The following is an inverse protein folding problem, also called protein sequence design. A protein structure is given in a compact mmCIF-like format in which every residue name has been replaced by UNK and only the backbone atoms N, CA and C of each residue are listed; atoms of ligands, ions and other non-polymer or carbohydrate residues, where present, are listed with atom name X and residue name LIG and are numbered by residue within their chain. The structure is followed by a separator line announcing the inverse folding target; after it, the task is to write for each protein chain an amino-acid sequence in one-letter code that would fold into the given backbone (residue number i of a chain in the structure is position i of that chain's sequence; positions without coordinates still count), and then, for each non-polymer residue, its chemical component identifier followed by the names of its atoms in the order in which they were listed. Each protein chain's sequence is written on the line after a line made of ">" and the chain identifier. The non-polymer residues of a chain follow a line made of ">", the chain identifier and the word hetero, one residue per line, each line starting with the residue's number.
data_IF_308466003190
#
_entry.id   IF_308466003190
#
_cell.length_a   1.000
_cell.length_b   1.000
_cell.length_c   1.000
_cell.angle_alpha   90.00
_cell.angle_beta   90.00
_cell.angle_gamma   90.00
#
_symmetry.space_group_name_H-M   'P 1'
#
loop_
_entity.id
_entity.type
_entity.pdbx_description
1 polymer ?
#
# COMPACT_ATOMS: atom_id res chain seq x y z
N UNK A 1 -12.17 18.86 -8.34
CA UNK A 1 -11.16 19.14 -8.17
C UNK A 1 -10.43 19.86 -9.55
N UNK A 2 -10.32 21.00 -9.94
CA UNK A 2 -9.93 21.20 -11.46
C UNK A 2 -8.52 21.40 -11.59
N UNK A 3 -8.71 19.92 -12.81
CA UNK A 3 -7.50 19.15 -12.78
C UNK A 3 -6.10 20.23 -13.85
N UNK A 4 -6.73 22.06 -14.20
CA UNK A 4 -5.90 22.48 -14.92
C UNK A 4 -5.15 23.41 -13.58
N UNK A 5 -5.37 23.39 -12.11
CA UNK A 5 -5.04 24.34 -11.53
C UNK A 5 -3.74 24.14 -10.26
N UNK A 6 -3.17 22.84 -10.50
CA UNK A 6 -2.99 22.11 -9.65
C UNK A 6 -1.56 21.37 -10.00
N UNK A 7 -0.80 20.80 -9.60
CA UNK A 7 0.75 20.61 -9.77
C UNK A 7 0.46 18.61 -9.39
N UNK A 8 -0.19 17.36 -10.23
CA UNK A 8 -0.24 16.37 -9.48
C UNK A 8 0.44 16.09 -8.98
N UNK A 9 0.68 14.26 -8.38
CA UNK A 9 1.54 14.08 -7.48
C UNK A 9 0.99 14.12 -5.79
N UNK A 10 1.66 13.00 -4.91
CA UNK A 10 0.86 13.20 -3.66
C UNK A 10 2.33 13.06 -2.59
N UNK A 11 3.04 11.74 -3.01
CA UNK A 11 4.16 11.47 -2.31
C UNK A 11 5.61 11.82 -3.36
N UNK A 12 6.24 12.34 -2.37
CA UNK A 12 8.12 12.25 -2.91
C UNK A 12 8.85 12.09 -2.02
N UNK A 13 10.05 11.87 -2.75
CA UNK A 13 11.38 11.47 -1.81
C UNK A 13 12.16 12.90 -2.37
N UNK A 14 12.85 13.59 -1.83
CA UNK A 14 13.59 14.72 -2.43
C UNK A 14 14.79 15.26 -0.83
N UNK A 15 15.48 16.79 -1.15
CA UNK A 15 16.61 16.87 -0.93
C UNK A 15 16.09 18.01 -0.20
N UNK A 16 16.51 18.32 1.23
CA UNK A 16 15.40 19.59 1.78
C UNK A 16 16.89 20.88 1.21
N UNK A 17 15.96 21.97 0.57
CA UNK A 17 17.19 22.90 -0.15
C UNK A 17 16.71 23.98 0.27
N UNK A 18 15.50 24.39 1.37
CA UNK A 18 15.48 25.58 2.48
C UNK A 18 14.36 25.08 3.28
N UNK A 19 14.58 26.14 4.30
CA UNK A 19 13.51 25.41 5.45
C UNK A 19 13.13 27.27 5.82
N UNK A 20 11.58 26.87 6.09
CA UNK A 20 10.89 28.48 6.98
C UNK A 20 11.35 28.46 7.82
N UNK A 21 11.20 30.12 8.78
CA UNK A 21 11.50 30.34 9.77
C UNK A 21 11.40 29.54 10.96
N UNK A 22 9.94 28.85 10.73
CA UNK A 22 9.20 27.81 12.09
C UNK A 22 9.87 26.68 11.86
N UNK A 23 10.41 25.89 10.91
CA UNK A 23 11.11 24.62 10.54
C UNK A 23 11.84 24.30 11.94
N UNK A 24 11.88 22.80 13.07
CA UNK A 24 12.20 22.95 13.85
C UNK A 24 13.22 21.59 13.50
N UNK A 25 12.39 20.78 12.85
CA UNK A 25 13.04 19.21 13.17
C UNK A 25 13.90 18.80 11.39
N UNK A 26 14.04 19.96 10.52
CA UNK A 26 14.64 19.77 9.12
C UNK A 26 15.95 20.95 9.25
N UNK A 27 16.47 20.41 8.36
CA UNK A 27 17.65 21.23 7.86
C UNK A 27 18.07 21.32 6.60
N UNK A 28 18.19 22.39 5.85
CA UNK A 28 18.89 22.08 4.31
C UNK A 28 20.39 21.11 4.26
N UNK A 29 20.25 19.78 3.26
CA UNK A 29 20.56 19.14 2.69
C UNK A 29 20.53 17.76 3.47
N UNK A 30 18.86 17.50 4.51
CA UNK A 30 18.71 16.58 4.90
C UNK A 30 17.47 15.84 3.82
N UNK A 31 17.97 14.39 4.04
CA UNK A 31 16.60 13.43 3.12
C UNK A 31 15.80 13.43 3.57
N UNK A 32 14.66 13.41 2.81
CA UNK A 32 13.07 13.45 3.04
C UNK A 32 12.32 13.03 2.56
N UNK A 33 11.33 11.86 2.70
CA UNK A 33 10.43 11.63 1.81
C UNK A 33 9.14 12.26 2.69
N UNK A 34 8.08 12.99 1.72
CA UNK A 34 7.42 13.69 2.00
C UNK A 34 5.62 13.34 1.85
N UNK A 35 4.59 13.26 1.80
CA UNK A 35 3.26 13.50 1.41
C UNK A 35 2.31 14.62 1.49
N UNK A 36 1.92 15.28 0.24
CA UNK A 36 1.07 16.64 0.19
C UNK A 36 -0.39 16.09 -0.75
N UNK A 37 -0.87 16.91 -0.25
CA UNK A 37 -2.34 16.59 -1.28
C UNK A 37 -2.23 16.78 -3.42
N UNK A 38 -1.11 17.37 -3.41
CA UNK A 38 -1.01 17.63 -4.91
C UNK A 38 0.74 18.11 -4.78
N UNK A 39 1.57 18.25 -5.74
CA UNK A 39 2.25 19.17 -5.51
C UNK A 39 4.01 17.91 -6.33
N UNK A 40 3.76 16.89 -6.31
CA UNK A 40 5.16 16.41 -5.52
C UNK A 40 5.53 15.70 -7.35
N UNK A 41 5.04 15.81 -8.56
CA UNK A 41 5.23 15.90 -9.69
C UNK A 41 5.80 17.04 -10.30
N UNK A 42 7.11 17.58 -9.64
CA UNK A 42 7.93 18.69 -9.74
C UNK A 42 9.28 18.66 -9.47
N UNK A 43 9.78 19.45 -9.93
CA UNK A 43 11.84 19.62 -9.71
C UNK A 43 11.44 19.36 -8.04
N UNK A 44 10.82 21.07 -7.16
CA UNK A 44 10.72 21.20 -6.31
C UNK A 44 9.32 21.10 -5.44
N UNK A 45 8.82 20.69 -4.65
CA UNK A 45 8.02 20.62 -3.80
C UNK A 45 7.83 21.39 -2.19
N UNK A 46 6.75 22.28 -1.71
CA UNK A 46 6.36 23.01 -0.84
C UNK A 46 5.74 21.78 0.17
N UNK A 47 6.19 21.18 1.44
CA UNK A 47 5.37 20.35 2.48
C UNK A 47 6.17 20.86 3.86
N UNK A 48 4.38 20.84 4.49
CA UNK A 48 5.08 20.90 5.59
C UNK A 48 5.74 19.79 6.40
N UNK A 49 6.31 20.56 7.65
CA UNK A 49 7.28 20.04 8.39
C UNK A 49 6.73 18.38 9.04
N UNK A 50 5.48 18.82 9.72
CA UNK A 50 4.30 17.74 10.13
C UNK A 50 4.15 16.39 8.77
N UNK A 51 4.44 16.61 7.45
CA UNK A 51 4.20 15.80 6.63
C UNK A 51 5.23 14.95 6.14
N UNK A 52 6.64 15.52 6.41
CA UNK A 52 7.90 15.48 6.25
C UNK A 52 8.39 14.18 7.22
N UNK A 53 9.25 13.28 6.48
CA UNK A 53 9.68 12.14 6.90
C UNK A 53 11.43 12.14 7.15
N UNK A 54 11.89 11.94 7.71
CA UNK A 54 14.06 11.92 7.40
C UNK A 54 14.20 10.60 7.20
N UNK A 55 14.64 10.15 5.97
CA UNK A 55 15.19 9.28 5.24
C UNK A 55 16.32 8.62 5.86
N UNK A 56 16.70 7.47 6.30
CA UNK A 56 17.94 6.79 6.14
C UNK A 56 18.73 6.60 5.32
N UNK A 57 19.82 7.11 5.19
CA UNK A 57 21.04 6.60 3.97
C UNK A 57 20.64 5.54 3.74
N UNK A 58 20.86 4.51 4.20
CA UNK A 58 20.56 2.82 4.17
C UNK A 58 19.28 2.60 3.34
N UNK A 59 18.16 3.70 2.65
CA UNK A 59 17.12 3.82 2.26
C UNK A 59 17.48 3.99 0.52
N UNK A 60 17.72 3.60 -0.27
CA UNK A 60 17.69 4.25 -1.97
C UNK A 60 16.65 5.24 -2.24
N UNK A 61 17.21 6.07 -3.38
CA UNK A 61 16.34 6.94 -3.43
C UNK A 61 15.03 6.34 -4.16
N UNK A 62 15.02 5.38 -5.12
CA UNK A 62 13.70 4.87 -5.48
C UNK A 62 13.34 4.03 -4.76
N UNK A 63 13.52 3.90 -3.83
CA UNK A 63 13.04 2.69 -2.67
C UNK A 63 12.05 4.14 -1.74
N UNK A 64 12.75 5.11 -1.57
CA UNK A 64 12.31 5.97 -0.64
C UNK A 64 10.90 6.87 -1.31
N UNK A 65 11.35 6.80 -2.46
CA UNK A 65 10.39 7.68 -3.20
C UNK A 65 8.52 6.74 -3.57
N UNK A 66 8.90 5.29 -3.41
CA UNK A 66 7.72 4.48 -3.37
C UNK A 66 7.71 4.26 -1.49
N UNK A 67 7.86 4.48 -0.31
CA UNK A 67 8.34 3.62 0.85
C UNK A 67 6.43 4.46 1.47
N UNK A 68 6.72 5.40 1.68
CA UNK A 68 6.06 6.53 2.64
C UNK A 68 4.44 5.68 2.69
N UNK A 69 3.59 5.70 1.22
CA UNK A 69 1.93 5.85 1.26
C UNK A 69 1.23 4.83 1.65
N UNK A 70 1.86 3.63 0.75
CA UNK A 70 1.99 2.49 0.68
C UNK A 70 2.32 1.56 2.01
N UNK A 71 3.44 1.55 2.53
CA UNK A 71 4.25 0.82 3.33
C UNK A 71 3.23 1.10 5.08
N UNK A 72 2.81 2.56 5.06
CA UNK A 72 1.56 3.23 5.96
C UNK A 72 0.82 2.61 5.86
N UNK A 73 0.35 2.32 5.05
CA UNK A 73 -1.16 2.06 4.85
C UNK A 73 -1.06 0.64 4.90
N UNK A 74 -0.37 -0.21 4.84
CA UNK A 74 -0.59 -1.63 4.79
C UNK A 74 -0.17 -2.15 6.03
N UNK A 75 0.89 -1.24 7.02
CA UNK A 75 0.94 -1.32 8.34
C UNK A 75 -0.14 -0.98 8.91
N UNK A 76 -0.82 -0.20 8.80
CA UNK A 76 -1.63 0.49 9.69
C UNK A 76 -2.70 -0.76 9.49
N UNK A 77 -3.44 -0.76 8.32
CA UNK A 77 -3.98 -1.82 8.08
C UNK A 77 -4.59 -2.99 8.64
N UNK A 78 -2.86 -4.20 8.57
CA UNK A 78 -2.92 -5.28 9.08
C UNK A 78 -2.51 -5.16 10.29
N UNK A 79 -1.67 -4.28 11.04
CA UNK A 79 -1.14 -3.88 12.56
C UNK A 79 -2.33 -3.39 13.18
N UNK A 80 -2.56 -1.98 13.00
CA UNK A 80 -3.62 -1.30 13.67
C UNK A 80 -4.78 -1.50 13.80
N UNK A 81 -5.13 -1.82 12.43
CA UNK A 81 -7.04 -1.66 12.17
C UNK A 81 -7.09 -3.61 12.04
N UNK A 82 -6.28 -4.37 11.92
CA UNK A 82 -6.95 -5.86 12.18
C UNK A 82 -6.27 -6.25 13.12
N UNK A 83 -5.30 -6.35 13.63
CA UNK A 83 -4.60 -6.51 14.80
C UNK A 83 -3.92 -8.16 14.26
N UNK A 84 -3.53 -8.35 13.13
CA UNK A 84 -3.14 -9.53 12.53
C UNK A 84 -1.93 -10.67 13.20
N UNK A 85 -2.35 -11.70 13.74
CA UNK A 85 -1.13 -12.37 14.82
C UNK A 85 -0.67 -13.47 13.53
N UNK A 86 0.38 -14.25 14.26
CA UNK A 86 0.96 -15.35 13.67
C UNK A 86 0.20 -16.14 13.01
N UNK A 87 0.60 -16.80 12.41
CA UNK A 87 -0.13 -18.08 12.00
C UNK A 87 -1.50 -18.21 11.15
N UNK A 88 -1.95 -16.42 11.55
CA UNK A 88 -3.51 -16.17 10.48
C UNK A 88 -3.44 -16.47 9.32
N UNK A 89 -4.04 -16.66 8.62
CA UNK A 89 -4.32 -16.63 7.04
C UNK A 89 -5.11 -15.05 6.30
N UNK A 90 -3.84 -14.49 5.77
CA UNK A 90 -4.46 -13.30 5.18
C UNK A 90 -4.16 -13.43 3.50
N UNK A 91 -5.80 -13.03 3.35
CA UNK A 91 -6.04 -12.84 2.02
C UNK A 91 -5.79 -11.36 1.04
N UNK A 92 -5.05 -11.17 0.44
CA UNK A 92 -4.64 -9.77 -0.12
C UNK A 92 -5.29 -10.06 -1.38
N UNK A 93 -5.87 -9.13 -2.02
CA UNK A 93 -6.71 -8.68 -3.20
C UNK A 93 -5.83 -7.98 -3.74
N UNK A 94 -5.54 -8.37 -5.50
CA UNK A 94 -4.81 -6.97 -6.02
C UNK A 94 -3.09 -6.93 -5.60
N UNK A 95 -2.47 -8.52 -5.15
CA UNK A 95 -1.41 -8.44 -4.80
C UNK A 95 -0.13 -7.85 -5.57
N UNK A 96 -0.55 -7.86 -6.46
CA UNK A 96 0.52 -6.98 -7.24
C UNK A 96 0.87 -5.69 -7.27
N UNK A 97 -0.31 -4.89 -6.91
CA UNK A 97 -0.41 -3.65 -6.80
C UNK A 97 0.32 -2.62 -5.82
N UNK A 98 0.66 -1.56 -6.02
CA UNK A 98 1.95 -1.00 -4.39
C UNK A 98 1.57 -0.90 -2.98
N UNK A 99 0.11 -0.95 -2.73
CA UNK A 99 -0.28 -1.54 -1.40
C UNK A 99 -0.40 -3.27 -1.51
N UNK A 100 -0.68 -3.90 -2.32
CA UNK A 100 -0.82 -5.82 -2.34
C UNK A 100 0.50 -5.90 -2.07
N UNK A 101 1.46 -5.37 -2.72
CA UNK A 101 3.22 -5.91 -2.42
C UNK A 101 3.55 -5.44 -0.99
N UNK A 102 2.90 -4.69 -0.49
CA UNK A 102 4.04 -4.01 1.07
C UNK A 102 2.85 -5.03 1.47
N UNK A 103 1.85 -5.32 1.54
CA UNK A 103 0.38 -5.97 2.52
C UNK A 103 1.13 -7.53 2.52
N UNK A 104 1.50 -7.94 1.21
CA UNK A 104 2.01 -9.44 1.54
C UNK A 104 3.25 -9.36 2.40
N UNK A 105 4.33 -9.11 1.93
CA UNK A 105 5.80 -8.73 2.85
C UNK A 105 5.30 -8.17 3.99
N UNK A 106 4.52 -7.37 4.73
CA UNK A 106 3.87 -7.21 6.26
C UNK A 106 3.57 -8.53 6.78
N UNK A 107 2.62 -8.68 5.97
CA UNK A 107 2.11 -10.13 6.67
C UNK A 107 3.00 -11.16 6.71
N UNK A 108 4.18 -11.50 5.83
CA UNK A 108 4.76 -12.31 6.20
C UNK A 108 5.67 -11.81 7.42
N UNK A 109 6.13 -10.81 7.23
CA UNK A 109 7.24 -10.04 8.50
C UNK A 109 6.21 -10.48 9.67
N UNK A 110 5.02 -10.73 9.84
CA UNK A 110 4.46 -10.65 11.23
C UNK A 110 3.52 -11.88 11.23
N UNK A 111 4.40 -13.23 10.46
CA UNK A 111 4.56 -14.49 10.04
C UNK A 111 2.76 -15.43 10.29
N UNK A 112 2.02 -14.53 9.54
CA UNK A 112 1.05 -14.40 8.79
C UNK A 112 1.39 -15.84 7.57
N UNK A 113 0.53 -16.44 7.58
CA UNK A 113 0.26 -17.02 6.06
C UNK A 113 -0.37 -16.77 5.19
N UNK A 114 -0.17 -16.18 3.94
CA UNK A 114 -0.69 -14.90 2.73
C UNK A 114 -0.85 -15.70 1.85
N UNK A 115 -2.20 -15.50 1.51
CA UNK A 115 -3.03 -16.19 -0.11
C UNK A 115 -3.10 -14.82 -0.77
N UNK A 116 -2.67 -14.33 -1.90
CA UNK A 116 -2.82 -13.65 -3.13
C UNK A 116 -3.43 -13.85 -4.01
N UNK A 117 -4.37 -12.50 -4.47
CA UNK A 117 -5.04 -12.81 -6.18
C UNK A 117 -4.45 -11.60 -7.33
N UNK A 118 -4.21 -11.88 -8.25
CA UNK A 118 -4.12 -11.26 -9.25
C UNK A 118 -4.14 -11.34 -10.18
N UNK A 119 -4.35 -10.80 -11.73
CA UNK A 119 -4.90 -11.27 -12.69
C UNK A 119 -4.21 -11.74 -14.11
N UNK A 120 -2.74 -11.83 -13.71
CA UNK A 120 -1.97 -12.34 -14.56
C UNK A 120 -1.04 -13.44 -14.02
N UNK A 121 -0.07 -14.19 -15.08
CA UNK A 121 0.62 -15.16 -14.38
C UNK A 121 1.69 -14.04 -14.06
N UNK A 122 2.02 -13.50 -14.44
CA UNK A 122 3.21 -12.17 -14.35
C UNK A 122 3.07 -11.49 -13.02
N UNK A 123 2.00 -11.32 -13.02
CA UNK A 123 1.59 -10.27 -11.76
C UNK A 123 1.60 -11.26 -10.79
N UNK A 124 1.13 -12.58 -10.63
CA UNK A 124 1.20 -13.29 -9.79
C UNK A 124 2.61 -13.50 -9.52
N UNK A 125 3.71 -14.42 -10.23
CA UNK A 125 4.82 -14.22 -9.76
C UNK A 125 5.62 -13.16 -9.11
N UNK A 126 5.17 -11.66 -9.16
CA UNK A 126 5.42 -10.43 -8.15
C UNK A 126 5.07 -11.10 -6.97
N UNK A 127 3.65 -11.67 -6.74
CA UNK A 127 2.89 -11.53 -5.56
C UNK A 127 3.78 -13.02 -4.45
N UNK A 128 3.97 -13.81 -5.24
CA UNK A 128 5.47 -15.14 -4.76
C UNK A 128 6.44 -14.54 -4.85
N UNK A 129 7.39 -13.34 -5.43
CA UNK A 129 8.69 -12.78 -4.86
C UNK A 129 8.10 -12.26 -3.69
N UNK A 130 7.05 -11.35 -3.20
CA UNK A 130 6.69 -11.20 -2.08
C UNK A 130 6.32 -11.81 -1.05
N UNK A 131 6.44 -12.83 -0.91
CA UNK A 131 6.60 -14.41 -0.27
C UNK A 131 5.24 -14.97 0.07
N UNK A 132 4.15 -14.08 -1.00
CA UNK A 132 2.67 -15.22 -0.70
C UNK A 132 3.11 -16.45 -0.38
N UNK A 133 2.26 -17.17 -0.15
CA UNK A 133 2.60 -18.46 0.24
C UNK A 133 1.52 -19.17 -1.28
N UNK A 134 0.62 -18.81 -1.57
CA UNK A 134 -0.18 -19.32 -2.26
C UNK A 134 -0.98 -18.08 -3.42
N UNK A 135 -1.17 -18.51 -4.41
CA UNK A 135 -1.38 -17.24 -5.54
C UNK A 135 -2.54 -17.97 -5.92
N UNK A 136 -3.71 -17.04 -6.29
CA UNK A 136 -4.44 -17.44 -7.65
C UNK A 136 -4.82 -16.20 -8.77
N UNK A 137 -4.82 -16.52 -9.59
CA UNK A 137 -5.85 -15.75 -11.17
C UNK A 137 -7.02 -15.26 -11.07
N UNK A 138 -7.56 -14.37 -10.69
CA UNK A 138 -9.31 -14.37 -10.45
C UNK A 138 -9.47 -14.29 -11.59
N UNK A 139 -9.41 -13.77 -13.10
CA UNK A 139 -9.45 -13.70 -14.24
C UNK A 139 -10.37 -15.16 -14.71
N UNK A 140 -9.27 -16.34 -14.32
CA UNK A 140 -9.37 -17.78 -14.71
C UNK A 140 -10.07 -18.74 -13.66
N UNK A 141 -9.77 -18.29 -12.27
CA UNK A 141 -10.04 -19.21 -12.02
C UNK A 141 -11.12 -18.42 -10.46
N UNK A 142 -12.12 -19.33 -9.56
CA UNK A 142 -12.67 -19.29 -8.45
C UNK A 142 -11.74 -18.55 -7.58
N UNK A 143 -11.68 -17.63 -6.52
CA UNK A 143 -10.40 -17.41 -5.70
C UNK A 143 -11.38 -17.75 -4.39
N UNK A 144 -12.59 -17.92 -3.98
CA UNK A 144 -13.29 -18.20 -3.29
C UNK A 144 -13.19 -19.86 -2.54
N UNK A 145 -13.31 -20.41 -3.90
CA UNK A 145 -13.17 -22.25 -3.72
C UNK A 145 -11.50 -21.94 -3.05
N UNK A 146 -10.25 -21.30 -3.97
CA UNK A 146 -9.12 -21.80 -3.72
C UNK A 146 -8.65 -21.47 -2.46
N UNK A 147 -9.40 -20.08 -1.64
CA UNK A 147 -8.80 -19.54 -0.58
C UNK A 147 -9.59 -20.79 0.57
N UNK A 148 -11.03 -21.30 0.31
CA UNK A 148 -11.74 -22.32 1.30
C UNK A 148 -10.67 -23.92 0.90
N UNK A 149 -10.28 -23.72 -0.19
CA UNK A 149 -9.33 -25.08 -0.14
C UNK A 149 -8.19 -25.35 0.54
N UNK A 150 -7.82 -24.14 0.27
CA UNK A 150 -6.15 -23.79 1.23
C UNK A 150 -5.86 -24.02 2.49
N UNK A 151 -7.50 -23.34 3.05
CA UNK A 151 -7.87 -23.50 4.92
C UNK A 151 -8.29 -24.29 5.05
N UNK A 152 -8.79 -25.37 4.19
CA UNK A 152 -9.31 -26.53 5.11
C UNK A 152 -10.65 -26.40 5.24
N UNK A 153 -11.55 -25.68 4.18
CA UNK A 153 -12.99 -24.65 4.40
C UNK A 153 -13.05 -23.48 5.25
N UNK A 154 -12.32 -23.31 6.42
CA UNK A 154 -12.31 -22.57 6.89
C UNK A 154 -12.40 -21.10 6.42
N UNK A 155 -11.84 -20.31 5.55
CA UNK A 155 -11.46 -18.97 5.09
C UNK A 155 -10.59 -18.35 5.65
N UNK A 156 -10.00 -17.16 5.01
CA UNK A 156 -9.06 -16.23 5.16
C UNK A 156 -9.68 -15.20 7.11
N UNK A 157 -8.35 -15.45 7.92
CA UNK A 157 -9.15 -14.43 9.19
C UNK A 157 -9.10 -12.99 8.75
N UNK A 158 -7.94 -12.38 8.17
CA UNK A 158 -7.61 -11.09 7.39
C UNK A 158 -7.86 -11.35 6.26
N UNK A 159 -8.80 -10.32 5.69
CA UNK A 159 -8.99 -10.14 4.02
C UNK A 159 -8.47 -8.57 3.77
N UNK A 160 -7.77 -8.32 2.73
CA UNK A 160 -6.70 -6.93 2.81
C UNK A 160 -7.74 -6.74 1.20
N UNK A 161 -8.64 -5.65 1.23
CA UNK A 161 -8.88 -5.41 0.01
C UNK A 161 -9.15 -3.76 -0.80
N UNK A 162 -7.68 -3.78 -1.59
CA UNK A 162 -8.04 -2.19 -2.32
C UNK A 162 -8.60 -2.14 -3.56
N UNK A 163 -9.43 -3.19 -4.11
CA UNK A 163 -10.15 -3.37 -4.94
C UNK A 163 -11.58 -3.11 -4.76
N UNK A 164 -12.17 -2.95 -3.82
CA UNK A 164 -13.73 -2.95 -3.98
C UNK A 164 -14.22 -3.91 -4.56
N UNK A 165 -15.74 -3.18 -5.03
CA UNK A 165 -16.86 -3.65 -6.36
C UNK A 165 -17.04 -5.09 -5.56
N UNK A 166 -17.11 -5.86 -6.75
CA UNK A 166 -18.10 -7.44 -6.75
C UNK A 166 -17.24 -8.34 -5.89
N UNK A 167 -15.69 -7.72 -5.80
CA UNK A 167 -14.60 -8.86 -4.98
C UNK A 167 -14.46 -8.28 -3.75
N UNK A 168 -14.85 -7.28 -3.12
CA UNK A 168 -14.98 -7.14 -1.60
C UNK A 168 -16.47 -7.79 -1.49
N UNK A 169 -17.56 -7.91 -1.81
CA UNK A 169 -18.54 -8.73 -1.93
C UNK A 169 -18.54 -10.39 -1.78
N UNK A 170 -18.15 -10.65 -2.77
CA UNK A 170 -17.59 -11.78 -2.77
C UNK A 170 -16.51 -12.51 -1.86
N UNK A 171 -15.77 -11.75 -1.16
CA UNK A 171 -14.75 -12.29 -0.06
C UNK A 171 -15.59 -12.58 1.13
N UNK A 172 -16.61 -12.11 1.47
CA UNK A 172 -17.67 -12.37 2.66
C UNK A 172 -18.03 -13.80 2.53
N UNK A 173 -17.86 -14.49 0.99
CA UNK A 173 -18.44 -15.97 0.85
C UNK A 173 -17.18 -16.57 1.34
N UNK A 174 -15.77 -16.57 1.92
CA UNK A 174 -14.45 -16.86 1.76
C UNK A 174 -13.26 -16.42 3.10
N UNK A 175 -14.53 -15.39 4.00
CA UNK A 175 -14.20 -14.69 4.91
C UNK A 175 -13.92 -15.98 6.14
N UNK A 176 -13.37 -16.14 7.40
CA UNK A 176 -13.60 -17.42 8.14
C UNK A 176 -14.34 -16.76 9.44
N UNK A 177 -14.79 -17.39 10.42
CA UNK A 177 -15.72 -16.88 11.33
C UNK A 177 -14.99 -15.73 12.27
N UNK A 178 -15.71 -15.03 12.56
CA UNK A 178 -14.87 -13.88 13.44
C UNK A 178 -13.87 -12.88 12.49
N UNK A 179 -13.43 -13.50 10.94
CA UNK A 179 -12.79 -12.51 10.12
C UNK A 179 -12.79 -10.83 10.36
N UNK A 180 -11.78 -10.51 9.89
CA UNK A 180 -11.65 -9.28 9.37
C UNK A 180 -11.33 -8.74 8.22
N UNK A 181 -12.90 -7.87 7.55
CA UNK A 181 -12.44 -7.48 6.01
C UNK A 181 -11.97 -6.31 6.28
N UNK A 182 -11.19 -5.47 5.74
CA UNK A 182 -10.17 -4.52 5.24
C UNK A 182 -10.65 -3.64 4.35
N UNK A 183 -11.19 -2.30 4.31
CA UNK A 183 -11.81 -1.72 3.25
C UNK A 183 -10.65 -0.64 3.11
N UNK A 184 -9.81 -0.82 2.24
CA UNK A 184 -8.44 -0.12 1.50
C UNK A 184 -8.99 1.01 0.88
N UNK A 185 -9.53 0.50 -0.64
CA UNK A 185 -9.65 1.37 -1.39
C UNK A 185 -10.92 0.68 -2.15
N UNK A 186 -10.84 1.52 -3.34
CA UNK A 186 -11.73 0.95 -4.70
C UNK A 186 -10.98 1.28 -5.95
N UNK A 187 -9.90 0.40 -6.15
CA UNK A 187 -9.20 0.38 -7.46
C UNK A 187 -10.14 -0.21 -8.68
N UNK A 188 -10.82 -0.81 -8.42
CA UNK A 188 -12.06 -1.49 -9.08
C UNK A 188 -12.96 -0.11 -10.06
N UNK A 189 -13.14 0.64 -9.44
CA UNK A 189 -13.68 1.94 -9.63
C UNK A 189 -15.38 1.77 -9.04
N UNK A 190 -15.50 0.81 -8.54
CA UNK A 190 -17.17 0.71 -7.66
C UNK A 190 -17.18 0.61 -6.66
N UNK A 191 -17.59 1.29 -5.70
CA UNK A 191 -17.84 1.60 -4.50
C UNK A 191 -18.83 0.17 -3.67
N UNK A 192 -18.38 -0.88 -3.23
CA UNK A 192 -19.36 -1.88 -2.92
C UNK A 192 -20.48 -1.67 -1.72
N UNK A 193 -21.05 -2.72 -1.64
CA UNK A 193 -22.47 -2.44 -0.98
C UNK A 193 -22.32 -4.17 0.00
N UNK A 194 -21.77 -4.36 1.13
CA UNK A 194 -22.14 -5.52 2.02
C UNK A 194 -23.45 -5.67 2.74
N UNK A 195 -24.09 -6.67 2.50
CA UNK A 195 -25.91 -7.11 3.30
C UNK A 195 -25.21 -7.45 4.60
N UNK A 196 -25.99 -6.95 5.49
CA UNK A 196 -25.62 -7.03 7.00
C UNK A 196 -26.11 -8.37 7.45
N UNK A 197 -26.62 -9.13 6.80
CA UNK A 197 -26.93 -10.44 7.00
C UNK A 197 -25.51 -11.22 7.10
N UNK A 198 -24.68 -10.74 5.77
CA UNK A 198 -23.35 -11.92 6.32
C UNK A 198 -22.25 -11.59 6.82
N UNK A 199 -22.71 -9.89 7.70
CA UNK A 199 -21.83 -9.65 8.49
C UNK A 199 -22.00 -10.17 10.33
N UNK A 200 -23.58 -10.74 9.97
CA UNK A 200 -24.29 -10.89 11.25
C UNK A 200 -23.87 -12.70 11.25
N UNK A 201 -23.81 -13.27 10.15
CA UNK A 201 -24.05 -14.81 10.06
C UNK A 201 -22.35 -15.72 10.52
N UNK A 202 -21.37 -14.87 10.32
CA UNK A 202 -20.26 -15.25 10.49
C UNK A 202 -19.28 -14.22 11.63
N UNK A 203 -20.01 -13.54 12.22
CA UNK A 203 -20.15 -12.46 13.25
C UNK A 203 -18.44 -11.45 13.10
N UNK A 204 -18.24 -11.38 11.24
CA UNK A 204 -17.25 -11.19 10.98
C UNK A 204 -16.72 -9.32 11.20
N UNK A 205 -15.86 -8.50 10.72
CA UNK A 205 -15.69 -6.91 11.22
C UNK A 205 -15.59 -6.73 9.90
N UNK A 206 -16.09 -5.71 9.09
CA UNK A 206 -15.39 -4.68 8.33
C UNK A 206 -14.97 -3.55 8.59
N UNK A 207 -13.89 -3.47 8.22
CA UNK A 207 -12.65 -2.15 9.07
C UNK A 207 -12.10 -1.38 7.78
N UNK A 208 -12.88 -0.26 7.98
CA UNK A 208 -11.70 1.03 7.01
C UNK A 208 -10.84 1.55 7.63
N UNK A 209 -9.76 1.59 6.03
CA UNK A 209 -8.75 2.37 6.27
C UNK A 209 -8.88 3.64 5.67
N UNK A 210 -8.55 4.51 6.21
CA UNK A 210 -8.29 5.97 5.06
C UNK A 210 -6.98 6.69 6.38
N UNK A 211 -5.60 6.17 5.80
CA UNK A 211 -4.61 6.30 6.69
C UNK A 211 -4.09 7.71 6.52
N UNK A 212 -4.68 8.88 5.33
CA UNK A 212 -4.21 9.81 5.50
C UNK A 212 -5.05 10.60 6.81
N UNK A 213 -6.03 10.32 7.27
CA UNK A 213 -6.11 11.14 7.96
C UNK A 213 -5.76 10.88 9.75
N UNK A 214 -4.98 9.97 9.63
CA UNK A 214 -4.34 9.58 11.05
C UNK A 214 -2.61 10.81 10.96
N UNK A 215 -2.27 11.49 9.77
CA UNK A 215 -1.62 12.90 9.92
C UNK A 215 -2.09 13.68 10.83
N UNK A 216 -3.64 13.37 11.19
CA UNK A 216 -4.04 14.74 11.55
C UNK A 216 -4.61 14.37 13.06
N UNK A 217 -4.92 12.94 13.32
CA UNK A 217 -5.98 12.63 14.46
C UNK A 217 -4.28 11.77 15.39
N UNK A 218 -3.19 11.40 14.63
CA UNK A 218 -2.55 10.56 15.77
C UNK A 218 -1.00 10.53 14.71
N UNK A 219 -0.58 11.46 14.56
CA UNK A 219 1.05 12.07 14.15
C UNK A 219 1.93 11.46 14.39
N UNK A 220 1.21 11.05 16.39
CA UNK A 220 2.80 10.38 17.00
C UNK A 220 3.10 9.01 16.52
N UNK A 221 1.73 8.43 16.25
CA UNK A 221 1.60 6.92 15.34
C UNK A 221 1.96 6.70 14.37
N UNK A 222 1.95 7.58 13.92
CA UNK A 222 2.70 7.66 12.06
C UNK A 222 4.22 7.79 12.08
N UNK A 223 4.62 8.55 13.17
CA UNK A 223 6.09 8.53 13.32
C UNK A 223 6.36 7.32 13.88
N UNK A 224 5.88 6.49 14.74
CA UNK A 224 6.25 5.65 15.27
C UNK A 224 6.41 4.45 14.20
N UNK A 225 5.45 4.24 14.05
CA UNK A 225 5.34 2.95 12.67
C UNK A 225 6.55 3.80 11.92
N UNK A 226 6.57 4.70 11.14
CA UNK A 226 7.80 4.88 10.27
C UNK A 226 9.17 3.99 10.66
N UNK A 227 9.55 4.37 11.53
CA UNK A 227 10.66 4.00 12.83
C UNK A 227 10.75 1.80 12.53
N UNK A 228 9.60 1.82 12.71
CA UNK A 228 9.42 0.44 12.64
C UNK A 228 9.52 -0.40 11.06
N UNK A 229 9.09 0.57 10.47
CA UNK A 229 9.02 0.52 8.75
C UNK A 229 10.34 0.23 8.20
N UNK A 230 10.89 1.20 9.02
CA UNK A 230 12.62 1.66 8.62
C UNK A 230 13.14 0.08 9.09
N UNK A 231 13.16 -0.54 10.53
CA UNK A 231 13.46 -1.52 11.03
C UNK A 231 13.20 -2.66 10.39
N UNK A 232 11.93 -2.55 9.86
CA UNK A 232 11.69 -3.75 8.81
C UNK A 232 12.23 -3.67 7.65
N UNK A 233 12.81 -2.65 6.77
CA UNK A 233 13.43 -2.78 5.93
C UNK A 233 15.24 -2.86 6.15
N UNK A 234 15.81 -2.26 6.73
CA UNK A 234 17.60 -2.81 7.37
C UNK A 234 17.00 -4.66 7.73
N UNK A 235 16.21 -5.21 7.96
CA UNK A 235 16.17 -6.47 8.53
C UNK A 235 15.75 -7.59 7.09
N UNK A 236 15.82 -6.42 6.04
CA UNK A 236 15.34 -7.63 4.59
C UNK A 236 14.12 -7.66 4.87
N UNK A 237 13.24 -8.00 5.63
CA UNK A 237 11.46 -7.77 5.74
C UNK A 237 10.73 -7.41 4.76
N UNK A 238 11.03 -6.09 4.36
CA UNK A 238 10.40 -5.27 3.73
C UNK A 238 11.16 -4.77 2.54
N UNK A 239 10.79 -4.51 0.84
CA UNK A 239 11.68 -3.65 0.07
C UNK A 239 10.48 -3.24 -1.13
N UNK A 240 10.51 -2.49 -1.32
CA UNK A 240 9.40 -1.77 -1.86
C UNK A 240 9.57 -2.16 -3.58
N UNK A 241 8.86 -2.68 -4.21
CA UNK A 241 8.83 -3.25 -5.57
C UNK A 241 8.50 -2.06 -6.20
N UNK A 242 9.49 -1.61 -7.38
CA UNK A 242 9.18 -0.73 -8.22
C UNK A 242 9.75 -1.19 -9.49
N UNK A 243 8.40 -1.21 -10.50
CA UNK A 243 8.06 -1.25 -11.73
C UNK A 243 9.13 -0.68 -12.46
N UNK A 244 8.99 0.46 -12.78
CA UNK A 244 9.99 1.41 -13.39
C UNK A 244 10.76 3.07 -12.96
N UNK A 245 11.63 3.56 -13.26
CA UNK A 245 11.40 4.90 -12.80
C UNK A 245 11.61 4.94 -13.70
N UNK A 246 10.57 6.25 -14.18
CA UNK A 246 11.03 7.42 -15.64
C UNK A 246 11.26 8.75 -15.17
N UNK A 247 10.80 9.37 -16.43
CA UNK A 247 12.07 10.84 -16.37
C UNK A 247 10.76 11.96 -16.21
N UNK A 248 10.45 12.60 -16.12
CA UNK A 248 9.63 13.64 -15.38
C UNK A 248 9.18 13.82 -16.70
N UNK A 249 9.82 14.24 -18.19
CA UNK A 249 8.97 14.04 -19.05
C UNK A 249 8.33 12.95 -19.97
N UNK A 250 8.10 11.84 -19.12
CA UNK A 250 7.31 10.74 -19.59
C UNK A 250 6.26 10.52 -18.56
N UNK A 251 5.91 11.77 -17.96
CA UNK A 251 5.02 11.63 -16.68
C UNK A 251 3.36 11.11 -17.78
N UNK A 252 2.84 11.60 -18.70
CA UNK A 252 2.22 10.92 -19.52
C UNK A 252 1.65 9.66 -19.53
N UNK A 253 3.27 9.00 -19.90
CA UNK A 253 2.93 7.57 -20.62
C UNK A 253 3.19 6.83 -19.43
N UNK A 254 3.44 7.01 -17.99
CA UNK A 254 3.88 6.30 -16.89
C UNK A 254 2.58 6.26 -16.41
N UNK A 255 1.37 7.36 -16.47
CA UNK A 255 -0.03 7.70 -16.16
C UNK A 255 -0.85 6.53 -17.11
N UNK A 256 -0.63 6.69 -17.88
CA UNK A 256 -1.22 5.59 -19.08
C UNK A 256 -0.89 4.22 -18.48
N UNK A 257 0.27 3.74 -18.26
CA UNK A 257 0.37 2.31 -17.74
C UNK A 257 -0.43 2.02 -17.08
N UNK A 258 -0.19 3.02 -15.63
CA UNK A 258 -0.95 3.14 -14.92
C UNK A 258 -2.78 3.25 -14.80
N UNK A 259 -3.03 3.71 -15.54
CA UNK A 259 -4.73 3.69 -15.89
C UNK A 259 -4.74 2.66 -16.79
N UNK A 260 -4.14 1.57 -17.60
CA UNK A 260 -4.31 0.58 -18.20
C UNK A 260 -3.81 -0.80 -17.07
N UNK A 261 -3.64 -0.46 -15.88
CA UNK A 261 -3.07 -1.63 -15.06
C UNK A 261 -1.98 -2.36 -15.64
N UNK A 262 -0.93 -1.53 -16.47
CA UNK A 262 0.13 -2.44 -16.71
C UNK A 262 1.31 -2.52 -16.08
N UNK A 263 1.14 -2.05 -15.03
CA UNK A 263 2.11 -1.79 -13.96
C UNK A 263 2.03 -2.97 -12.81
N UNK A 264 3.33 -3.33 -11.86
CA UNK A 264 3.06 -3.59 -10.54
C UNK A 264 4.12 -2.82 -9.76
N UNK A 265 3.73 -3.38 -8.42
CA UNK A 265 4.21 -2.19 -7.23
C UNK A 265 3.94 -0.99 -7.37
N UNK A 266 5.03 -0.02 -7.66
CA UNK A 266 4.88 1.67 -7.73
C UNK A 266 5.87 1.95 -9.62
N UNK A 267 5.26 2.99 -9.71
CA UNK A 267 6.10 3.96 -10.54
C UNK A 267 6.64 4.87 -10.29
N UNK A 268 8.01 4.98 -10.32
CA UNK A 268 8.83 6.62 -9.82
C UNK A 268 8.65 7.29 -10.52
N UNK A 269 8.95 8.54 -10.62
CA UNK A 269 9.20 9.64 -11.56
C UNK A 269 10.70 10.04 -10.98
N UNK A 270 11.31 10.71 -11.75
CA UNK A 270 12.90 11.26 -11.24
C UNK A 270 13.21 12.21 -12.57
N UNK A 271 13.72 13.04 -11.38
CA UNK A 271 14.04 14.51 -12.11
C UNK A 271 15.71 14.66 -12.18
N UNK A 272 16.46 14.69 -13.57
CA UNK A 272 17.84 14.68 -13.30
C UNK A 272 18.14 15.43 -12.56
N UNK A 273 18.68 15.31 -11.48
CA UNK A 273 19.75 16.08 -10.51
C UNK A 273 20.77 16.54 -11.33
N UNK A 274 20.02 18.13 -11.02
CA UNK A 274 20.99 19.21 -11.88
C UNK A 274 22.55 19.21 -10.51
N UNK A 275 23.36 18.83 -11.48
CA UNK A 275 24.40 18.85 -11.18
C UNK A 275 25.34 20.07 -10.98
#
# INVERSE_FOLDING_TARGET
>A
MCIRDSTPGAEAFGIVEATGPDCRIFKEGDRVMGIASHGAFAEEMLIEEKQAFQVPETLPVEHASGFLMTHQTSYFALVHRAALKPGETLLVHGGSGGVGTTAIQIGKALGARVFATAGTEEKLEICRQCGADEVVNYEKDDFIAAVKEWTGGRGADVIYDPVGGEILELSTKCIAWEGRLLVIGFAGGTIPKIAANRILLKNISVIGLFWGNYMMHNPTLIRETQQRLYALYDKGKIKPVIHQADKMDQLQQSLELLANRRIHGKLVLVNPVSG
#
